data_IF_387987345267
#
_entry.id   IF_387987345267
#
_cell.length_a   1.000
_cell.length_b   1.000
_cell.length_c   1.000
_cell.angle_alpha   90.00
_cell.angle_beta   90.00
_cell.angle_gamma   90.00
#
_symmetry.space_group_name_H-M   'P 1'
#
loop_
_entity.id
_entity.type
_entity.pdbx_description
1 polymer ?
#
# COMPACT_ATOMS: atom_id res chain seq x y z
N UNK A 1 4.78 -1.68 -12.97
CA UNK A 1 5.47 -0.52 -12.14
C UNK A 1 5.02 0.31 -11.00
N UNK A 2 3.65 0.91 -11.03
CA UNK A 2 3.12 1.90 -10.32
C UNK A 2 2.25 0.97 -9.00
N UNK A 3 2.35 -0.58 -9.06
CA UNK A 3 2.01 -0.86 -7.79
C UNK A 3 2.66 -2.06 -7.53
N UNK A 4 4.02 -2.21 -7.59
CA UNK A 4 5.35 -2.90 -7.25
C UNK A 4 5.98 -2.80 -6.04
N UNK A 5 5.68 -3.69 -5.17
CA UNK A 5 5.96 -3.02 -3.95
C UNK A 5 7.98 -2.53 -3.71
N UNK A 6 8.21 -2.13 -2.89
CA UNK A 6 9.73 -2.16 -2.42
C UNK A 6 10.83 -3.64 -2.86
N UNK A 7 10.31 -4.50 -1.85
CA UNK A 7 11.20 -5.84 -2.14
C UNK A 7 11.43 -6.31 -3.66
N UNK A 8 10.21 -5.88 -4.46
CA UNK A 8 9.95 -6.64 -5.69
C UNK A 8 10.94 -5.97 -6.53
N UNK A 9 11.29 -4.24 -6.64
CA UNK A 9 11.83 -3.63 -7.19
C UNK A 9 13.74 -4.01 -6.86
N UNK A 10 13.85 -4.63 -5.84
CA UNK A 10 15.20 -5.63 -5.68
C UNK A 10 15.05 -6.74 -6.02
N UNK A 11 13.71 -7.28 -6.84
CA UNK A 11 14.28 -8.69 -7.64
C UNK A 11 13.68 -9.50 -6.55
N UNK A 12 12.74 -9.54 -5.30
CA UNK A 12 12.63 -10.24 -4.69
C UNK A 12 10.62 -10.73 -4.60
N UNK A 13 10.53 -11.24 -4.68
CA UNK A 13 8.55 -11.78 -4.47
C UNK A 13 8.09 -12.13 -3.68
N UNK A 14 7.19 -11.95 -3.01
CA UNK A 14 6.84 -12.53 -2.00
C UNK A 14 5.28 -12.46 -1.70
N UNK A 15 4.48 -13.50 -0.71
CA UNK A 15 2.69 -13.17 -0.82
C UNK A 15 2.27 -11.79 -0.67
N UNK A 16 3.36 -10.89 0.26
CA UNK A 16 2.73 -9.85 0.84
C UNK A 16 2.89 -8.71 -0.01
N UNK A 17 3.45 -9.17 -1.12
CA UNK A 17 3.93 -8.31 -2.67
C UNK A 17 2.53 -7.47 -3.06
N UNK A 18 2.02 -8.78 -2.85
CA UNK A 18 0.32 -8.60 -3.57
C UNK A 18 -0.47 -7.42 -2.85
N UNK A 19 0.25 -7.64 -1.06
CA UNK A 19 -0.74 -6.75 -0.05
C UNK A 19 -0.39 -5.55 -0.36
N UNK A 20 0.66 -5.41 -0.97
CA UNK A 20 1.32 -3.49 -1.29
C UNK A 20 0.33 -3.66 -2.75
N UNK A 21 0.57 -3.96 -3.33
CA UNK A 21 -0.14 -3.57 -4.56
C UNK A 21 -1.87 -3.33 -4.76
N UNK A 22 -2.76 -4.16 -3.58
CA UNK A 22 -3.54 -4.06 -2.76
C UNK A 22 -4.03 -2.73 -2.36
N UNK A 23 -2.82 -2.07 -1.83
CA UNK A 23 -3.10 -0.76 -0.92
C UNK A 23 -2.84 0.50 -1.96
N UNK A 24 -2.34 0.37 -3.32
CA UNK A 24 -1.82 1.12 -4.08
C UNK A 24 -3.28 1.08 -4.97
N UNK A 25 -4.16 0.22 -5.01
CA UNK A 25 -5.25 0.10 -5.93
C UNK A 25 -6.35 0.86 -5.06
N UNK A 26 -6.37 0.57 -3.68
CA UNK A 26 -7.25 0.80 -3.27
C UNK A 26 -7.43 2.78 -3.00
N UNK A 27 -5.73 3.19 -3.13
CA UNK A 27 -6.04 4.74 -2.79
C UNK A 27 -6.60 5.20 -4.17
N UNK A 28 -5.98 4.54 -5.67
CA UNK A 28 -6.76 4.35 -6.55
C UNK A 28 -7.91 4.50 -6.92
N UNK A 29 -8.60 3.39 -6.04
CA UNK A 29 -10.13 3.49 -6.59
C UNK A 29 -10.81 4.38 -5.23
N UNK A 30 -10.13 5.04 -4.42
CA UNK A 30 -10.64 6.00 -3.74
C UNK A 30 -10.41 7.79 -3.99
N UNK A 31 -9.27 7.64 -4.72
CA UNK A 31 -8.96 8.92 -4.94
C UNK A 31 -9.09 9.54 -6.69
N UNK A 32 -9.39 8.78 -7.37
CA UNK A 32 -10.17 8.32 -8.58
C UNK A 32 -8.20 8.51 -9.40
N UNK A 33 -7.20 8.37 -9.00
CA UNK A 33 -5.76 8.31 -9.35
C UNK A 33 -4.69 7.51 -8.36
N UNK A 34 -3.82 6.72 -9.61
CA UNK A 34 -3.24 6.45 -9.21
C UNK A 34 -1.84 7.52 -8.72
N UNK A 35 -1.03 7.02 -6.83
CA UNK A 35 -0.82 7.79 -6.26
C UNK A 35 0.97 8.44 -7.37
N UNK A 36 0.91 7.74 -8.44
CA UNK A 36 2.49 7.68 -8.75
C UNK A 36 1.90 8.08 -10.27
N UNK A 37 0.61 8.33 -10.70
CA UNK A 37 0.47 8.69 -12.11
C UNK A 37 1.26 9.61 -12.76
N UNK A 38 1.75 10.43 -12.40
CA UNK A 38 2.07 11.81 -12.74
C UNK A 38 3.99 11.41 -13.07
N UNK A 39 4.38 10.38 -11.92
CA UNK A 39 5.73 9.84 -12.07
C UNK A 39 6.33 9.25 -13.29
N UNK A 40 7.34 9.71 -13.23
CA UNK A 40 8.22 8.36 -14.38
C UNK A 40 8.48 7.11 -13.84
N UNK A 41 9.08 6.16 -14.31
CA UNK A 41 9.57 5.06 -14.44
C UNK A 41 10.73 5.23 -13.03
N UNK A 42 11.52 5.72 -13.37
CA UNK A 42 12.69 6.05 -11.99
C UNK A 42 11.99 6.84 -10.98
N UNK A 43 11.60 7.99 -10.97
CA UNK A 43 10.70 8.46 -10.16
C UNK A 43 9.89 7.61 -9.57
N UNK A 44 8.52 6.62 -9.54
CA UNK A 44 8.41 5.88 -9.14
C UNK A 44 9.27 5.10 -7.96
N UNK A 45 10.48 4.30 -8.87
CA UNK A 45 11.35 3.52 -8.27
C UNK A 45 11.84 3.85 -6.89
N UNK A 46 12.24 5.35 -7.40
CA UNK A 46 13.23 6.32 -6.11
C UNK A 46 12.01 6.37 -4.91
N UNK A 47 10.96 6.98 -5.54
CA UNK A 47 10.37 7.18 -4.19
C UNK A 47 9.77 5.43 -3.65
N UNK A 48 9.19 4.79 -4.20
CA UNK A 48 9.10 3.79 -3.49
C UNK A 48 9.87 3.40 -2.54
N UNK A 49 11.66 3.31 -2.98
CA UNK A 49 12.22 2.71 -2.20
C UNK A 49 12.98 3.89 -1.19
N UNK A 50 12.74 4.98 -1.49
CA UNK A 50 13.43 6.22 -0.40
C UNK A 50 12.49 6.79 0.29
N UNK A 51 11.02 6.90 0.02
CA UNK A 51 10.31 7.81 0.71
C UNK A 51 9.27 6.94 1.12
N UNK A 52 8.57 7.89 2.17
CA UNK A 52 7.23 7.58 2.78
C UNK A 52 6.21 6.46 2.06
N UNK A 53 5.66 5.74 2.52
CA UNK A 53 4.47 5.07 1.61
C UNK A 53 3.41 5.73 1.47
N UNK A 54 2.56 6.06 0.19
CA UNK A 54 1.44 6.83 -0.06
C UNK A 54 0.47 6.57 0.84
N UNK A 55 -0.65 7.06 1.09
CA UNK A 55 -1.64 7.32 2.30
C UNK A 55 -2.41 8.04 1.89
N UNK A 56 -3.71 7.27 2.64
CA UNK A 56 -5.29 8.52 1.63
C UNK A 56 -5.21 9.49 2.91
N UNK A 57 -5.76 10.39 2.46
CA UNK A 57 -6.21 11.55 3.01
C UNK A 57 -7.14 11.33 4.44
N UNK A 58 -6.49 11.28 5.35
CA UNK A 58 -7.48 10.71 6.69
C UNK A 58 -8.45 11.99 6.87
N UNK A 59 -8.36 12.97 6.43
CA UNK A 59 -10.16 14.04 6.58
C UNK A 59 -11.03 13.95 5.87
N UNK A 60 -10.98 13.01 4.74
CA UNK A 60 -11.77 12.42 4.26
C UNK A 60 -12.37 10.78 3.99
N UNK A 61 -11.50 10.28 4.48
CA UNK A 61 -11.67 8.82 4.53
C UNK A 61 -11.86 8.20 6.15
N UNK A 62 -12.64 7.69 6.39
CA UNK A 62 -12.51 6.76 7.73
C UNK A 62 -11.61 6.29 8.13
N UNK A 63 -11.16 6.61 9.45
CA UNK A 63 -10.02 5.91 10.62
C UNK A 63 -9.54 4.61 9.75
N UNK A 64 -10.59 3.79 9.99
CA UNK A 64 -10.26 2.18 9.89
C UNK A 64 -10.27 1.96 8.24
N UNK A 65 -10.87 2.90 7.57
CA UNK A 65 -10.19 2.97 6.16
C UNK A 65 -8.86 3.07 5.72
N UNK A 66 -8.17 4.27 6.20
CA UNK A 66 -6.89 4.64 6.57
C UNK A 66 -5.95 3.84 7.09
N UNK A 67 -6.39 3.41 8.40
CA UNK A 67 -5.63 2.05 8.78
C UNK A 67 -5.15 1.26 8.50
N UNK A 68 -6.82 0.31 7.28
CA UNK A 68 -6.35 -0.62 6.75
C UNK A 68 -5.33 -0.85 5.66
N UNK A 69 -5.41 1.04 4.72
CA UNK A 69 -4.47 1.00 3.45
C UNK A 69 -3.47 0.97 4.16
N UNK A 70 -2.92 1.61 5.39
CA UNK A 70 -1.85 1.61 5.73
C UNK A 70 -1.21 0.64 6.59
N UNK A 71 -1.78 -0.18 6.84
CA UNK A 71 -1.54 -1.73 6.92
C UNK A 71 -0.75 -2.43 5.52
N UNK A 72 -1.42 -2.53 4.57
CA UNK A 72 -1.03 -2.66 3.17
C UNK A 72 0.20 -2.50 2.66
N UNK A 73 0.18 -0.58 3.00
CA UNK A 73 1.37 -0.25 2.99
C UNK A 73 2.72 0.02 3.57
N UNK A 74 3.41 -1.44 4.05
CA UNK A 74 4.20 -0.97 5.01
C UNK A 74 5.61 -1.45 4.49
N UNK A 75 6.86 -0.57 4.19
CA UNK A 75 7.80 -0.94 2.78
C UNK A 75 8.38 -2.52 3.80
N UNK A 76 8.66 -2.48 4.67
CA UNK A 76 9.46 -3.58 5.72
C UNK A 76 8.02 -4.57 5.41
N UNK A 77 8.67 -5.59 4.36
CA UNK A 77 8.00 -6.61 4.10
C UNK A 77 7.33 -7.41 5.25
N UNK A 78 8.44 -7.74 6.36
CA UNK A 78 8.57 -8.85 7.22
C UNK A 78 7.36 -8.19 8.58
N UNK A 79 6.69 -6.37 8.85
CA UNK A 79 6.20 -5.56 9.14
C UNK A 79 4.57 -5.62 8.48
N UNK A 80 4.61 -5.82 7.25
CA UNK A 80 3.50 -5.66 5.80
C UNK A 80 3.42 -6.56 6.57
N UNK A 81 1.21 -6.20 6.78
CA UNK A 81 0.27 -7.48 7.14
C UNK A 81 0.13 -8.32 6.04
N UNK A 82 -0.07 -9.80 6.44
CA UNK A 82 -0.75 -10.68 5.23
C UNK A 82 -2.38 -10.70 5.14
N UNK A 83 -2.25 -11.32 3.99
CA UNK A 83 -3.70 -11.49 3.26
C UNK A 83 -4.79 -11.76 4.61
N UNK A 84 -4.53 -12.85 5.09
CA UNK A 84 -4.88 -14.07 6.35
C UNK A 84 -5.16 -12.52 7.24
N UNK A 85 -4.53 -11.58 7.97
CA UNK A 85 -4.21 -10.76 8.79
C UNK A 85 -5.48 -9.85 8.60
N UNK A 86 -5.57 -9.07 7.38
CA UNK A 86 -6.32 -8.20 6.55
C UNK A 86 -7.72 -9.10 6.68
N UNK A 87 -7.85 -10.21 6.45
CA UNK A 87 -9.29 -10.87 6.19
C UNK A 87 -9.73 -11.03 7.45
N UNK A 88 -9.32 -10.49 8.63
CA UNK A 88 -9.78 -10.71 9.85
C UNK A 88 -10.78 -9.51 10.59
N UNK A 89 -11.67 -9.73 9.75
CA UNK A 89 -12.75 -8.68 10.24
C UNK A 89 -12.30 -7.68 11.48
N UNK A 90 -12.34 -8.82 13.02
CA UNK A 90 -12.64 -8.15 14.08
C UNK A 90 -11.14 -6.76 14.19
N UNK A 91 -10.20 -7.57 13.35
CA UNK A 91 -8.63 -6.68 13.96
C UNK A 91 -8.92 -5.13 13.17
N UNK A 92 -9.65 -5.10 12.20
CA UNK A 92 -9.86 -3.64 11.63
C UNK A 92 -11.46 -3.05 11.91
N UNK A 93 -12.72 -3.61 11.86
CA UNK A 93 -13.81 -3.17 12.50
C UNK A 93 -14.01 -2.66 14.11
N UNK A 94 -13.19 -3.45 14.64
CA UNK A 94 -13.29 -2.60 16.30
C UNK A 94 -13.53 -3.41 16.82
N UNK A 95 -14.35 -4.87 16.47
CA UNK A 95 -15.11 -5.46 17.00
C UNK A 95 -14.52 -6.98 17.82
#
# INVERSE_FOLDING_TARGET
>A
MFYMAPEVLDGQTELKSDVWSLGISLIELAEGKNPFADYSQMMVMKSVCDNDPPSLDAEKWSAAFVDFVNKCLVKDVKERWSVSELMDVSSFTGE
#
